data_IF_489624710874
#
_entry.id   IF_489624710874
#
_cell.length_a   1.000
_cell.length_b   1.000
_cell.length_c   1.000
_cell.angle_alpha   90.00
_cell.angle_beta   90.00
_cell.angle_gamma   90.00
#
_symmetry.space_group_name_H-M   'P 1'
#
loop_
_entity.id
_entity.type
_entity.pdbx_description
1 polymer ?
#
# COMPACT_ATOMS: atom_id res chain seq x y z
N UNK A 1 -42.58 23.28 32.89
CA UNK A 1 -42.19 22.54 30.37
C UNK A 1 -41.08 23.41 30.26
N UNK A 2 -40.35 22.31 30.48
CA UNK A 2 -38.63 22.93 29.80
C UNK A 2 -38.03 21.71 29.10
N UNK A 3 -38.30 20.70 28.04
CA UNK A 3 -37.51 19.90 27.94
C UNK A 3 -36.37 20.84 27.60
N UNK A 4 -35.03 20.53 28.04
CA UNK A 4 -33.66 20.84 27.16
C UNK A 4 -33.62 19.69 26.22
N UNK A 5 -33.76 19.61 24.88
CA UNK A 5 -33.31 19.23 23.80
C UNK A 5 -31.60 18.66 24.25
N UNK A 6 -30.70 17.48 24.30
CA UNK A 6 -29.79 17.52 24.12
C UNK A 6 -29.34 17.13 22.99
N UNK A 7 -29.14 18.05 22.22
CA UNK A 7 -28.53 17.75 20.87
C UNK A 7 -27.39 17.25 20.86
N UNK A 8 -27.26 16.18 20.91
CA UNK A 8 -25.96 14.82 20.85
C UNK A 8 -25.46 15.25 19.23
N UNK A 9 -24.60 15.60 19.57
CA UNK A 9 -23.99 15.98 18.08
C UNK A 9 -23.34 14.82 18.28
N UNK A 10 -24.31 14.25 17.32
CA UNK A 10 -23.93 12.55 16.17
C UNK A 10 -22.77 13.40 15.53
N UNK A 11 -21.67 12.77 16.24
CA UNK A 11 -20.22 13.02 15.16
C UNK A 11 -20.86 11.75 14.31
N UNK A 12 -20.85 12.97 13.07
CA UNK A 12 -20.69 12.25 11.75
C UNK A 12 -19.42 10.99 11.58
N UNK A 13 -19.58 10.06 11.50
CA UNK A 13 -18.64 9.00 11.28
C UNK A 13 -18.21 9.85 9.90
N UNK A 14 -17.03 10.02 9.92
CA UNK A 14 -16.69 10.85 8.38
C UNK A 14 -16.54 8.87 7.66
N UNK A 15 -17.17 8.47 6.71
CA UNK A 15 -17.23 7.42 6.30
C UNK A 15 -15.74 7.66 5.55
N UNK A 16 -15.24 6.86 5.17
CA UNK A 16 -13.82 6.67 4.49
C UNK A 16 -14.37 6.38 3.12
N UNK A 17 -13.96 7.12 1.91
CA UNK A 17 -14.57 6.90 1.06
C UNK A 17 -12.67 6.61 0.02
N UNK A 18 -13.36 5.42 -1.02
CA UNK A 18 -12.80 4.98 -1.64
C UNK A 18 -11.89 6.11 -2.50
N UNK A 19 -9.84 6.30 -2.82
CA UNK A 19 -9.60 7.49 -3.41
C UNK A 19 -9.38 6.72 -4.86
N UNK A 20 -10.23 7.97 -5.64
CA UNK A 20 -9.95 8.14 -7.00
C UNK A 20 -8.60 8.36 -7.78
N UNK A 21 -7.91 7.60 -8.42
CA UNK A 21 -6.77 7.78 -9.01
C UNK A 21 -6.38 7.66 -10.38
N UNK A 22 -6.37 8.69 -10.94
CA UNK A 22 -6.46 8.98 -12.35
C UNK A 22 -5.62 7.86 -13.07
N UNK A 23 -5.60 7.08 -14.66
CA UNK A 23 -4.54 6.89 -14.78
C UNK A 23 -4.45 5.59 -14.81
N UNK A 24 -4.66 4.85 -13.65
CA UNK A 24 -4.34 3.76 -12.50
C UNK A 24 -6.11 2.80 -12.88
N UNK A 25 -6.20 1.91 -12.90
CA UNK A 25 -7.34 1.10 -12.37
C UNK A 25 -7.55 0.86 -10.97
N UNK A 26 -8.21 1.46 -9.85
CA UNK A 26 -7.95 1.09 -8.43
C UNK A 26 -9.41 0.88 -8.06
N UNK A 27 -10.00 -0.41 -6.93
CA UNK A 27 -10.72 -0.21 -6.14
C UNK A 27 -10.91 -0.42 -4.98
N UNK A 28 -12.28 -0.25 -4.18
CA UNK A 28 -11.89 -0.93 -2.91
C UNK A 28 -13.31 -1.64 -2.44
N UNK A 29 -12.24 -3.05 -1.88
CA UNK A 29 -14.01 -3.76 -1.85
C UNK A 29 -14.10 -3.69 0.29
N UNK A 30 -12.68 -3.19 0.67
CA UNK A 30 -13.21 -3.29 2.23
C UNK A 30 -12.87 -1.49 2.50
N UNK A 31 -13.24 -1.09 3.96
CA UNK A 31 -12.53 0.24 4.39
C UNK A 31 -10.98 -0.07 4.03
N UNK A 32 -10.64 1.25 3.89
CA UNK A 32 -8.83 0.92 3.86
C UNK A 32 -8.28 -0.02 3.05
N UNK A 33 -8.51 -0.55 2.09
CA UNK A 33 -8.17 -1.49 1.34
C UNK A 33 -8.08 -0.81 -0.32
N UNK A 34 -7.08 -0.47 -0.89
CA UNK A 34 -7.08 -0.05 -2.26
C UNK A 34 -6.51 -1.39 -3.10
N UNK A 35 -7.18 -1.81 -3.93
CA UNK A 35 -6.60 -2.80 -4.94
C UNK A 35 -6.73 -1.79 -5.89
N UNK A 36 -5.19 -1.94 -6.84
CA UNK A 36 -4.79 -1.18 -8.31
C UNK A 36 -4.13 -2.35 -9.11
N UNK A 37 -4.46 -1.94 -10.56
CA UNK A 37 -4.13 -2.66 -11.58
C UNK A 37 -3.46 -1.65 -12.33
N UNK A 38 -2.44 -1.85 -13.11
CA UNK A 38 -1.99 -1.08 -13.92
C UNK A 38 -0.56 -1.29 -15.17
N UNK A 39 0.27 -0.44 -15.69
CA UNK A 39 1.49 -1.08 -16.08
C UNK A 39 2.46 -0.55 -15.56
N UNK A 40 3.65 -0.04 -16.17
CA UNK A 40 4.89 0.33 -15.52
C UNK A 40 5.25 1.21 -14.52
N UNK A 41 4.21 2.49 -15.20
CA UNK A 41 4.26 3.20 -14.19
C UNK A 41 3.13 3.56 -13.28
N UNK A 42 2.00 2.99 -12.97
CA UNK A 42 1.28 2.82 -12.37
C UNK A 42 1.47 2.68 -10.68
N UNK A 43 2.75 1.91 -9.97
CA UNK A 43 3.54 3.03 -8.84
C UNK A 43 3.72 3.57 -9.02
N UNK A 44 4.10 4.48 -9.37
CA UNK A 44 4.89 6.06 -8.77
C UNK A 44 3.01 7.04 -8.91
N UNK A 45 2.38 6.67 -9.64
CA UNK A 45 0.87 7.21 -10.22
C UNK A 45 0.46 6.44 -8.81
N UNK A 46 0.37 5.63 -8.36
CA UNK A 46 -0.25 5.22 -6.67
C UNK A 46 0.72 5.84 -5.43
N UNK A 47 1.85 5.89 -5.89
CA UNK A 47 2.75 6.48 -4.67
C UNK A 47 2.28 8.21 -4.73
N UNK A 48 2.04 9.04 -5.54
CA UNK A 48 2.10 10.25 -5.41
C UNK A 48 0.36 10.45 -5.33
N UNK A 49 -0.19 9.63 -5.72
CA UNK A 49 -1.95 9.57 -5.13
C UNK A 49 -1.85 9.68 -3.98
N UNK A 50 -1.23 8.49 -3.10
CA UNK A 50 -1.30 8.35 -1.64
C UNK A 50 -0.77 9.11 -0.98
N UNK A 51 0.48 9.92 -0.84
CA UNK A 51 1.33 11.13 -0.19
C UNK A 51 0.32 11.90 -0.48
N UNK A 52 -0.67 11.80 -1.06
CA UNK A 52 -1.48 13.46 -1.40
C UNK A 52 -2.26 13.08 -0.18
N UNK A 53 -3.15 12.61 -0.28
CA UNK A 53 -4.33 11.74 1.12
C UNK A 53 -4.47 12.68 2.24
N UNK A 54 -5.62 12.81 2.54
CA UNK A 54 -6.05 13.45 3.85
C UNK A 54 -6.01 12.10 5.23
N UNK A 55 -5.64 12.89 6.04
CA UNK A 55 -5.84 11.73 7.07
C UNK A 55 -7.27 10.78 6.94
N UNK A 56 -8.48 11.38 6.73
CA UNK A 56 -9.41 10.82 6.65
C UNK A 56 -9.79 9.78 5.38
N UNK A 57 -9.07 9.75 4.82
CA UNK A 57 -9.14 8.66 3.23
C UNK A 57 -7.67 8.02 3.11
N UNK A 58 -6.90 7.83 4.58
CA UNK A 58 -5.81 7.01 4.62
C UNK A 58 -6.30 5.74 4.26
N UNK A 59 -5.39 5.32 3.38
CA UNK A 59 -5.46 3.82 2.78
C UNK A 59 -4.16 3.01 4.00
N UNK A 60 -5.02 1.80 4.70
CA UNK A 60 -4.42 1.05 5.28
C UNK A 60 -3.83 -0.06 4.52
N UNK A 61 -4.29 -0.93 3.70
CA UNK A 61 -3.75 -2.21 3.17
C UNK A 61 -3.88 -1.34 1.54
N UNK A 62 -2.40 -1.81 0.91
CA UNK A 62 -2.04 -1.70 -0.85
C UNK A 62 -2.20 -3.03 -1.45
N UNK A 63 -2.76 -2.97 -2.60
CA UNK A 63 -2.72 -4.50 -2.99
C UNK A 63 -2.48 -4.31 -4.46
N UNK A 64 -1.42 -4.56 -5.14
CA UNK A 64 -0.65 -4.17 -6.48
C UNK A 64 -0.98 -5.31 -7.17
N UNK A 65 -1.26 -5.33 -8.35
CA UNK A 65 -1.60 -6.14 -9.66
C UNK A 65 -0.55 -5.66 -10.85
N UNK A 66 0.67 -5.33 -11.57
CA UNK A 66 1.07 -4.69 -12.15
C UNK A 66 1.50 -5.33 -13.33
N UNK A 67 2.02 -4.85 -14.39
CA UNK A 67 2.39 -5.56 -15.25
C UNK A 67 4.06 -4.41 -16.04
N UNK A 68 4.77 -5.08 -16.67
CA UNK A 68 5.87 -4.79 -17.01
C UNK A 68 6.93 -4.00 -15.82
N UNK A 69 6.84 -4.62 -14.38
CA UNK A 69 7.47 -4.03 -13.06
C UNK A 69 8.31 -4.73 -12.89
N UNK A 70 9.77 -5.04 -13.54
CA UNK A 70 10.84 -5.39 -13.29
C UNK A 70 11.60 -5.21 -11.97
N UNK A 71 11.79 -4.08 -11.42
CA UNK A 71 12.40 -3.66 -10.37
C UNK A 71 11.67 -2.38 -9.55
N UNK A 72 12.03 -2.70 -8.10
CA UNK A 72 10.81 -1.36 -7.07
C UNK A 72 12.41 -0.55 -6.74
N UNK A 73 11.93 0.53 -6.82
CA UNK A 73 13.06 1.58 -6.94
C UNK A 73 12.96 1.80 -5.40
N UNK A 74 14.23 2.69 -4.75
CA UNK A 74 14.03 3.16 -3.59
C UNK A 74 13.01 4.07 -3.10
N UNK A 75 12.34 4.30 -1.85
CA UNK A 75 11.44 5.52 -1.27
C UNK A 75 10.47 6.17 -2.14
N UNK A 76 9.69 5.30 -2.88
CA UNK A 76 8.69 5.30 -3.40
C UNK A 76 7.63 5.68 -3.13
N UNK A 77 7.51 5.07 -1.83
CA UNK A 77 6.37 5.10 -0.37
C UNK A 77 6.51 5.88 0.01
N UNK A 78 8.00 6.95 0.05
CA UNK A 78 8.07 7.95 1.32
C UNK A 78 6.72 8.41 1.74
N UNK A 79 6.45 8.87 2.98
CA UNK A 79 5.43 9.59 3.51
C UNK A 79 3.85 8.85 3.16
N UNK A 80 4.14 7.66 3.40
CA UNK A 80 2.77 6.07 3.10
C UNK A 80 3.06 5.99 3.88
N UNK A 81 1.63 5.83 4.94
CA UNK A 81 1.61 5.34 6.05
C UNK A 81 0.83 4.18 5.72
N UNK A 82 1.18 2.51 5.97
CA UNK A 82 0.66 1.11 5.68
C UNK A 82 0.93 0.23 6.62
N UNK A 83 -0.22 -0.41 6.67
CA UNK A 83 0.07 -1.60 7.71
C UNK A 83 0.15 -2.95 6.90
N UNK A 84 -0.32 -2.75 5.45
CA UNK A 84 0.65 -3.87 4.43
C UNK A 84 0.13 -3.60 3.21
N UNK A 85 1.31 -4.25 2.32
CA UNK A 85 1.55 -3.78 0.98
C UNK A 85 1.97 -5.10 0.24
N UNK A 86 1.48 -5.27 -0.91
CA UNK A 86 0.88 -6.23 -1.94
C UNK A 86 1.40 -6.04 -2.78
N UNK A 87 2.59 -6.29 -3.59
CA UNK A 87 2.88 -5.93 -4.89
C UNK A 87 3.05 -7.45 -5.67
N UNK A 88 2.57 -7.71 -6.84
CA UNK A 88 2.65 -8.59 -7.73
C UNK A 88 2.83 -7.90 -9.09
N UNK A 89 3.70 -8.77 -9.88
CA UNK A 89 4.06 -8.11 -11.54
C UNK A 89 4.28 -9.26 -12.48
N UNK A 90 4.32 -10.42 -12.20
CA UNK A 90 4.88 -11.55 -12.69
C UNK A 90 6.13 -11.63 -13.44
N UNK A 91 6.65 -10.17 -12.83
CA UNK A 91 8.50 -9.95 -13.62
C UNK A 91 9.29 -9.28 -12.35
N UNK A 92 8.71 -8.97 -11.30
CA UNK A 92 9.82 -8.25 -10.49
C UNK A 92 10.77 -9.49 -9.86
N UNK A 93 12.00 -8.78 -10.41
CA UNK A 93 13.18 -9.72 -9.83
C UNK A 93 14.07 -8.89 -9.23
N UNK A 94 13.76 -7.43 -9.09
CA UNK A 94 14.90 -6.81 -8.00
C UNK A 94 14.15 -5.84 -7.31
N UNK A 95 14.81 -5.46 -6.47
CA UNK A 95 14.02 -5.07 -4.82
C UNK A 95 15.54 -3.96 -4.81
N UNK A 96 15.70 -2.51 -4.55
CA UNK A 96 16.34 -1.66 -4.21
C UNK A 96 15.88 -1.92 -2.42
N UNK A 97 17.63 -1.64 -1.99
CA UNK A 97 17.75 -1.71 -0.93
C UNK A 97 16.84 -0.97 0.42
N UNK A 98 16.79 0.00 -0.68
CA UNK A 98 15.65 1.41 0.37
C UNK A 98 14.51 1.39 -0.11
N UNK A 99 13.65 0.59 -0.78
CA UNK A 99 12.83 0.40 -1.26
C UNK A 99 11.45 0.19 -0.23
N UNK A 100 11.94 -0.29 0.51
CA UNK A 100 10.20 0.15 1.88
C UNK A 100 11.13 0.82 3.45
N UNK A 101 11.94 1.50 2.92
CA UNK A 101 12.97 2.57 4.04
C UNK A 101 11.22 3.24 4.67
N UNK A 102 10.91 3.95 3.69
CA UNK A 102 9.28 5.04 4.10
C UNK A 102 8.39 4.42 4.68
N UNK A 103 7.97 3.08 4.77
CA UNK A 103 7.05 1.78 4.69
C UNK A 103 7.27 1.16 6.38
N UNK A 104 8.64 2.02 6.66
CA UNK A 104 9.17 1.03 8.27
C UNK A 104 8.28 1.03 9.56
N UNK A 105 7.44 1.60 9.35
CA UNK A 105 6.00 2.06 10.43
C UNK A 105 4.82 2.62 9.59
N UNK A 106 3.45 1.87 10.20
CA UNK A 106 2.96 0.87 10.74
C UNK A 106 3.30 -1.26 9.97
N UNK A 107 4.09 -0.61 8.94
CA UNK A 107 3.63 -2.01 8.37
C UNK A 107 4.30 -3.27 8.98
N UNK A 108 3.00 -4.32 9.12
CA UNK A 108 3.44 -5.53 9.67
C UNK A 108 3.02 -6.43 8.70
N UNK A 109 2.59 -6.36 7.09
CA UNK A 109 2.17 -7.56 5.79
C UNK A 109 3.16 -6.54 4.94
N UNK A 110 3.90 -7.51 4.15
CA UNK A 110 4.51 -7.44 3.14
C UNK A 110 4.89 -8.56 2.60
N UNK A 111 3.78 -8.77 0.93
CA UNK A 111 3.82 -9.50 -0.29
C UNK A 111 4.59 -9.13 -1.33
N UNK A 112 5.45 -9.76 -1.69
CA UNK A 112 5.81 -10.06 -2.96
C UNK A 112 5.59 -11.26 -4.11
N UNK A 113 4.49 -11.77 -4.12
CA UNK A 113 3.75 -12.59 -4.50
C UNK A 113 3.79 -12.98 -5.98
N UNK A 114 4.13 -14.34 -7.00
CA UNK A 114 4.17 -14.35 -7.97
C UNK A 114 4.89 -13.42 -9.12
N UNK A 115 6.06 -13.29 -8.27
CA UNK A 115 7.04 -12.69 -9.23
C UNK A 115 8.94 -13.28 -9.23
N UNK A 116 9.43 -12.91 -10.01
CA UNK A 116 11.09 -13.82 -10.19
C UNK A 116 11.53 -12.97 -9.23
N UNK A 117 12.07 -13.33 -7.70
CA UNK A 117 12.48 -12.67 -7.59
C UNK A 117 13.76 -13.70 -6.61
N UNK A 118 15.01 -14.14 -7.04
CA UNK A 118 15.81 -15.35 -7.18
C UNK A 118 16.89 -15.40 -6.09
N UNK A 119 16.69 -14.41 -4.96
CA UNK A 119 16.92 -14.24 -3.89
C UNK A 119 15.55 -13.74 -2.43
N UNK A 120 15.90 -13.72 -1.54
CA UNK A 120 15.22 -12.69 -0.48
C UNK A 120 15.88 -11.19 -0.23
N UNK A 121 14.92 -10.29 -0.33
CA UNK A 121 15.69 -9.07 -0.68
C UNK A 121 16.00 -8.77 0.99
N UNK A 122 16.90 -9.10 1.46
CA UNK A 122 16.91 -8.96 2.99
C UNK A 122 17.43 -7.92 3.35
N UNK A 123 18.58 -7.08 2.27
CA UNK A 123 18.92 -5.48 2.66
C UNK A 123 17.70 -4.64 2.70
N UNK A 124 16.35 -4.81 1.83
CA UNK A 124 15.23 -3.88 2.06
C UNK A 124 14.26 -4.94 2.96
N UNK A 125 14.25 -5.58 3.60
CA UNK A 125 13.57 -5.91 4.83
C UNK A 125 14.47 -5.58 5.83
N UNK A 126 15.56 -5.09 5.93
CA UNK A 126 15.98 -4.80 7.11
C UNK A 126 15.83 -3.34 8.10
N UNK A 127 14.80 -2.51 7.50
CA UNK A 127 14.13 -1.51 7.77
C UNK A 127 12.58 -1.79 8.54
N UNK A 128 12.19 -2.85 7.77
CA UNK A 128 10.84 -2.90 8.56
C UNK A 128 10.68 -3.63 9.57
N UNK A 129 11.23 -3.30 11.10
CA UNK A 129 11.24 -3.61 12.27
C UNK A 129 9.85 -4.40 13.05
N UNK A 130 8.67 -4.16 12.29
CA UNK A 130 7.50 -4.47 12.64
C UNK A 130 6.59 -5.23 11.41
N UNK A 131 7.33 -5.91 11.07
CA UNK A 131 7.03 -7.10 9.95
C UNK A 131 6.48 -8.05 10.57
N UNK A 132 5.25 -8.38 10.63
CA UNK A 132 4.74 -9.35 10.62
C UNK A 132 4.71 -10.99 10.22
N UNK A 133 4.53 -10.37 8.86
CA UNK A 133 4.01 -11.95 7.76
C UNK A 133 4.69 -11.14 6.58
N UNK A 134 5.51 -12.24 6.00
CA UNK A 134 6.29 -12.12 4.45
C UNK A 134 5.45 -13.08 3.54
N UNK A 135 5.40 -12.75 2.42
CA UNK A 135 4.32 -13.56 1.61
C UNK A 135 5.79 -13.39 0.59
N UNK A 136 6.47 -14.39 0.12
CA UNK A 136 7.32 -14.61 -1.31
C UNK A 136 6.84 -15.77 -2.02
N UNK A 137 5.72 -16.28 -1.84
CA UNK A 137 4.97 -16.95 -2.40
C UNK A 137 5.23 -17.16 -4.12
N UNK A 138 5.40 -18.35 -4.72
CA UNK A 138 5.29 -18.84 -6.04
C UNK A 138 6.80 -17.22 -6.93
N UNK A 139 7.78 -17.45 -6.42
CA UNK A 139 9.26 -16.63 -6.36
C UNK A 139 10.04 -18.27 -6.88
N UNK A 140 11.04 -18.03 -7.51
CA UNK A 140 12.28 -19.13 -7.70
C UNK A 140 13.59 -18.73 -6.43
N UNK A 141 12.94 -18.93 -5.58
CA UNK A 141 13.58 -18.84 -4.74
C UNK A 141 14.82 -20.05 -4.08
#
# INVERSE_FOLDING_TARGET
MWWLLLLTTVTAVEDWRCPEISNVSCSCDLPHTLRCTGGRDALLTIASALQALSPSAAVSLLDCSLQNVSFLPASLLQNVSLHGLVISSGELRQVSREAFTGLSTPLQALGLPNNLLDSVPTEALHSLHHLERLDLSHNPL
#
